data_IF_811281955713
#
_entry.id   IF_811281955713
#
_cell.length_a   1.000
_cell.length_b   1.000
_cell.length_c   1.000
_cell.angle_alpha   90.00
_cell.angle_beta   90.00
_cell.angle_gamma   90.00
#
_symmetry.space_group_name_H-M   'P 1'
#
loop_
_entity.id
_entity.type
_entity.pdbx_description
1 polymer ?
#
# COMPACT_ATOMS: atom_id res chain seq x y z
N UNK A 1 -8.69 5.75 25.42
CA UNK A 1 -8.40 7.47 25.10
C UNK A 1 -7.27 7.43 25.81
N UNK A 2 -7.07 7.56 27.25
CA UNK A 2 -5.51 8.04 27.46
C UNK A 2 -4.27 7.87 26.94
N UNK A 3 -4.07 6.32 27.11
CA UNK A 3 -2.95 5.64 26.08
C UNK A 3 -2.34 6.10 24.74
N UNK A 4 -3.72 6.33 23.72
CA UNK A 4 -3.63 6.82 22.19
C UNK A 4 -3.12 8.27 22.40
N UNK A 5 -3.71 9.35 23.56
CA UNK A 5 -3.28 10.66 23.65
C UNK A 5 -1.77 10.36 23.86
N UNK A 6 -1.58 9.60 25.19
CA UNK A 6 -0.41 9.21 25.66
C UNK A 6 1.54 9.01 24.43
N UNK A 7 0.91 8.09 23.73
CA UNK A 7 1.47 7.65 22.30
C UNK A 7 1.65 9.11 21.52
N UNK A 8 0.89 9.90 21.33
CA UNK A 8 0.63 10.72 20.30
C UNK A 8 1.20 11.95 21.40
N UNK A 9 2.03 12.19 22.47
CA UNK A 9 2.72 12.78 23.26
C UNK A 9 4.36 12.53 23.29
N UNK A 10 4.41 10.82 22.94
CA UNK A 10 5.60 10.46 22.52
C UNK A 10 6.28 10.78 21.30
N UNK A 11 5.12 10.47 20.43
CA UNK A 11 5.86 10.89 18.54
C UNK A 11 5.99 12.30 18.77
N UNK A 12 5.46 13.36 19.09
CA UNK A 12 5.54 14.59 19.29
C UNK A 12 6.56 14.60 20.31
N UNK A 13 7.49 14.39 21.08
CA UNK A 13 8.55 14.50 21.33
C UNK A 13 9.80 13.92 20.55
N UNK A 14 9.55 13.01 19.93
CA UNK A 14 10.25 12.31 19.45
C UNK A 14 10.72 12.83 18.28
N UNK A 15 9.84 13.86 17.46
CA UNK A 15 9.76 14.71 16.22
C UNK A 15 10.30 15.84 16.71
N UNK A 16 9.74 16.64 18.02
CA UNK A 16 10.95 17.69 18.46
C UNK A 16 12.35 17.55 18.49
N UNK A 17 12.89 16.24 19.27
CA UNK A 17 13.99 15.95 19.76
C UNK A 17 14.95 15.69 17.94
N UNK A 18 14.64 15.71 16.42
CA UNK A 18 15.00 15.51 15.58
C UNK A 18 14.52 16.77 14.88
N UNK A 19 14.04 18.27 15.29
CA UNK A 19 13.66 19.00 15.14
C UNK A 19 14.70 20.38 15.42
N UNK A 20 15.31 21.30 14.97
CA UNK A 20 15.54 22.39 15.32
C UNK A 20 14.55 23.68 14.89
N UNK A 21 13.60 22.99 13.95
CA UNK A 21 12.43 23.99 13.14
C UNK A 21 11.09 23.92 14.35
N UNK A 22 11.31 24.73 15.26
CA UNK A 22 9.47 25.17 16.20
C UNK A 22 9.05 23.71 16.63
N UNK A 23 8.54 24.35 17.99
CA UNK A 23 7.98 23.24 18.96
C UNK A 23 6.62 23.01 18.30
N UNK A 24 6.05 21.27 18.24
CA UNK A 24 4.62 21.07 17.52
C UNK A 24 4.29 20.23 18.94
N UNK A 25 2.81 20.34 19.04
CA UNK A 25 2.43 19.78 19.92
C UNK A 25 1.76 18.49 19.44
N UNK A 26 1.50 17.27 20.37
CA UNK A 26 0.49 16.32 19.79
C UNK A 26 -0.54 16.25 19.06
N UNK A 27 -1.42 17.51 19.23
CA UNK A 27 -2.62 17.77 18.26
C UNK A 27 -1.87 18.14 17.12
N UNK A 28 -1.15 19.18 16.71
CA UNK A 28 -0.61 19.17 15.83
C UNK A 28 -0.01 17.89 14.70
N UNK A 29 0.86 17.32 15.37
CA UNK A 29 1.44 16.29 14.95
C UNK A 29 -0.20 15.17 14.43
N UNK A 30 -0.56 15.22 15.31
CA UNK A 30 -1.87 13.89 14.77
C UNK A 30 -2.84 14.53 13.91
N UNK A 31 -3.20 15.94 14.07
CA UNK A 31 -3.55 16.91 12.42
C UNK A 31 -3.02 16.56 11.81
N UNK A 32 -2.00 16.95 11.23
CA UNK A 32 -1.23 16.60 10.11
C UNK A 32 -0.87 14.99 10.04
N UNK A 33 -1.21 14.30 10.91
CA UNK A 33 -1.30 12.64 10.07
C UNK A 33 -2.75 12.25 9.45
N UNK A 34 -3.91 12.78 10.40
CA UNK A 34 -5.12 13.07 9.88
C UNK A 34 -4.84 13.51 8.24
N UNK A 35 -5.05 14.48 8.29
CA UNK A 35 -4.77 15.54 6.84
C UNK A 35 -3.83 14.48 5.71
N UNK A 36 -2.57 13.94 5.96
CA UNK A 36 -2.34 13.04 5.25
C UNK A 36 -2.66 11.91 5.02
N UNK A 37 -3.39 10.68 6.09
CA UNK A 37 -4.10 10.08 5.80
C UNK A 37 -5.81 10.43 4.62
N UNK A 38 -5.90 11.16 4.96
CA UNK A 38 -7.63 11.75 3.86
C UNK A 38 -7.12 12.33 2.81
N UNK A 39 -5.79 12.59 2.72
CA UNK A 39 -5.31 13.33 0.90
C UNK A 39 -5.25 11.62 0.58
N UNK A 40 -4.28 10.61 1.16
CA UNK A 40 -3.94 9.99 0.59
C UNK A 40 -5.16 8.74 0.19
N UNK A 41 -6.80 8.91 1.08
CA UNK A 41 -7.86 8.20 0.59
C UNK A 41 -8.28 8.66 -0.31
N UNK A 42 -8.53 10.04 -0.59
CA UNK A 42 -9.01 10.76 -1.80
C UNK A 42 -8.46 10.13 -3.14
N UNK A 43 -7.30 10.17 -2.80
CA UNK A 43 -6.18 9.80 -4.42
C UNK A 43 -6.68 8.30 -4.51
N UNK A 44 -6.58 7.39 -3.98
CA UNK A 44 -6.52 6.38 -3.89
C UNK A 44 -8.31 5.39 -4.30
N UNK A 45 -8.94 7.07 -3.78
CA UNK A 45 -10.48 6.52 -4.38
C UNK A 45 -10.58 7.49 -6.05
N UNK A 46 -9.78 8.47 -6.32
CA UNK A 46 -9.56 8.71 -7.39
C UNK A 46 -8.33 7.77 -8.72
N UNK A 47 -8.01 7.77 -8.11
CA UNK A 47 -7.45 6.56 -8.54
C UNK A 47 -8.37 5.28 -9.32
N UNK A 48 -9.07 4.58 -8.48
CA UNK A 48 -9.95 3.52 -8.83
C UNK A 48 -11.29 4.15 -9.83
N UNK A 49 -11.26 5.31 -9.16
CA UNK A 49 -12.87 6.28 -10.33
C UNK A 49 -11.99 6.28 -11.27
N UNK A 50 -10.43 6.40 -11.89
CA UNK A 50 -10.13 6.99 -13.16
C UNK A 50 -10.48 5.67 -13.76
N UNK A 51 -9.60 4.68 -13.24
CA UNK A 51 -9.79 3.21 -13.56
C UNK A 51 -11.62 2.57 -14.41
N UNK A 52 -12.58 3.31 -13.89
CA UNK A 52 -13.98 2.28 -14.05
C UNK A 52 -15.19 3.40 -14.59
N UNK A 53 -14.30 4.60 -14.85
CA UNK A 53 -14.86 5.68 -15.54
C UNK A 53 -15.20 5.51 -17.27
N UNK A 54 -16.59 5.31 -17.27
CA UNK A 54 -16.99 5.40 -19.01
C UNK A 54 -17.38 5.61 -20.15
N UNK A 55 -17.28 7.29 -18.89
CA UNK A 55 -17.65 8.93 -19.64
C UNK A 55 -15.93 8.82 -20.71
N UNK A 56 -15.86 8.89 -22.15
CA UNK A 56 -15.27 8.83 -23.14
C UNK A 56 -14.23 9.94 -22.86
N UNK A 57 -14.16 11.08 -21.80
CA UNK A 57 -12.81 11.68 -21.69
C UNK A 57 -11.70 11.02 -21.65
N UNK A 58 -10.78 12.09 -21.66
CA UNK A 58 -9.06 10.90 -21.48
C UNK A 58 -9.29 10.72 -20.38
N UNK A 59 -8.28 9.66 -20.01
CA UNK A 59 -7.96 8.83 -19.07
C UNK A 59 -7.42 10.32 -18.19
N UNK A 60 -7.39 10.34 -16.93
CA UNK A 60 -6.74 11.30 -16.01
C UNK A 60 -5.15 10.92 -15.85
N UNK A 61 -4.26 11.71 -16.06
CA UNK A 61 -2.75 11.17 -16.35
C UNK A 61 -2.62 10.66 -14.45
N UNK A 62 -1.77 9.34 -14.74
CA UNK A 62 -1.35 8.47 -13.62
C UNK A 62 -0.57 9.68 -12.77
N UNK A 63 -0.75 9.34 -11.56
CA UNK A 63 -0.23 10.51 -10.44
C UNK A 63 1.26 10.28 -10.18
N UNK A 64 1.70 11.39 -10.19
CA UNK A 64 3.24 11.30 -10.08
C UNK A 64 3.48 10.39 -8.76
N UNK A 65 4.67 9.53 -8.86
CA UNK A 65 5.12 8.79 -8.04
C UNK A 65 5.92 8.62 -6.18
N UNK A 66 4.54 9.28 -5.30
CA UNK A 66 5.27 9.99 -4.13
C UNK A 66 5.28 9.28 -3.26
N UNK A 67 6.53 8.43 -2.81
CA UNK A 67 6.95 7.78 -1.86
C UNK A 67 6.39 8.03 -0.61
N UNK A 68 6.06 8.91 0.14
CA UNK A 68 5.69 8.98 1.10
C UNK A 68 3.85 8.75 0.96
N UNK A 69 3.59 9.15 -0.22
CA UNK A 69 1.67 8.29 -0.56
C UNK A 69 2.16 7.05 -0.19
N UNK A 70 2.88 6.46 -1.16
CA UNK A 70 2.92 4.77 -1.26
C UNK A 70 3.15 4.19 0.46
N UNK A 71 3.82 4.74 1.27
CA UNK A 71 4.34 4.24 2.64
C UNK A 71 2.85 4.63 3.69
N UNK A 72 2.11 5.68 3.16
CA UNK A 72 1.10 6.16 3.60
C UNK A 72 -0.38 4.89 3.61
N UNK A 73 -0.40 4.85 1.88
CA UNK A 73 -1.05 3.56 1.64
C UNK A 73 -1.10 2.36 1.99
N UNK A 74 0.01 1.70 2.45
CA UNK A 74 0.75 0.88 2.40
C UNK A 74 0.65 0.63 4.41
N UNK A 75 0.50 1.83 5.30
CA UNK A 75 -0.04 1.52 6.34
C UNK A 75 -1.73 1.77 6.66
N UNK A 76 -2.29 1.98 5.83
CA UNK A 76 -3.83 2.15 6.22
C UNK A 76 -4.33 1.18 4.88
N UNK A 77 -3.97 0.42 4.19
CA UNK A 77 -4.40 -0.43 2.85
C UNK A 77 -5.64 -1.22 3.22
N UNK A 78 -5.36 -1.55 4.26
CA UNK A 78 -6.79 -2.40 4.33
C UNK A 78 -8.18 -1.75 4.90
N UNK A 79 -8.05 -0.38 5.02
CA UNK A 79 -9.18 0.13 5.39
C UNK A 79 -9.68 1.14 3.98
N UNK A 80 -8.78 1.57 3.02
CA UNK A 80 -8.73 2.00 2.11
C UNK A 80 -8.85 1.67 0.78
N UNK A 81 -8.73 0.35 0.47
CA UNK A 81 -8.98 -0.88 -0.57
C UNK A 81 -10.31 -1.47 -0.47
N UNK A 82 -10.41 -1.88 0.74
CA UNK A 82 -11.56 -2.89 1.34
C UNK A 82 -11.32 -4.19 0.93
N UNK A 83 -12.27 -5.29 1.34
CA UNK A 83 -11.87 -6.66 0.88
C UNK A 83 -12.09 -6.64 -0.84
N UNK A 84 -10.78 -7.40 -1.18
CA UNK A 84 -11.63 -7.83 -2.58
C UNK A 84 -12.26 -8.90 -2.75
N UNK A 85 -13.34 -8.90 -3.56
CA UNK A 85 -14.19 -9.22 -4.06
C UNK A 85 -13.73 -9.87 -5.54
N UNK A 86 -14.24 -11.40 -5.92
CA UNK A 86 -13.38 -12.19 -6.59
C UNK A 86 -14.95 -11.66 -8.05
N UNK A 87 -16.15 -11.05 -7.14
CA UNK A 87 -17.19 -11.20 -8.56
C UNK A 87 -17.75 -9.66 -8.57
N UNK A 88 -16.59 -8.97 -7.88
CA UNK A 88 -16.92 -7.32 -8.08
C UNK A 88 -16.43 -6.69 -9.86
N UNK A 89 -16.81 -5.94 -10.10
CA UNK A 89 -16.83 -5.64 -11.32
C UNK A 89 -15.18 -4.78 -11.99
N UNK A 90 -14.85 -4.27 -10.55
CA UNK A 90 -13.44 -3.62 -10.74
C UNK A 90 -12.18 -4.93 -9.70
N UNK A 91 -12.68 -6.02 -9.95
CA UNK A 91 -11.34 -6.74 -9.23
C UNK A 91 -10.23 -7.08 -10.56
N UNK A 92 -9.59 -6.37 -10.56
CA UNK A 92 -8.40 -6.67 -11.62
C UNK A 92 -7.35 -7.42 -11.57
N UNK A 93 -7.97 -8.61 -10.76
CA UNK A 93 -7.22 -9.81 -10.19
C UNK A 93 -6.67 -10.49 -11.76
N UNK A 94 -6.53 -10.04 -12.66
CA UNK A 94 -6.08 -10.47 -13.89
C UNK A 94 -4.70 -9.82 -14.55
N UNK A 95 -3.70 -9.56 -12.93
CA UNK A 95 -2.55 -10.30 -13.69
C UNK A 95 -1.96 -11.24 -13.97
N UNK A 96 -2.16 -11.35 -15.19
CA UNK A 96 -1.35 -13.13 -15.76
C UNK A 96 0.18 -13.07 -15.69
N UNK A 97 0.20 -12.72 -14.22
CA UNK A 97 1.66 -13.71 -14.11
C UNK A 97 2.29 -14.88 -14.91
N UNK A 98 3.03 -13.72 -16.32
CA UNK A 98 3.44 -14.92 -17.03
C UNK A 98 4.61 -16.17 -16.02
N UNK A 99 3.90 -16.86 -15.44
CA UNK A 99 4.82 -17.94 -14.92
C UNK A 99 5.42 -18.98 -15.92
N UNK A 100 6.33 -18.81 -16.64
CA UNK A 100 6.89 -19.30 -17.84
C UNK A 100 7.43 -20.61 -16.56
N UNK A 101 6.55 -21.39 -17.26
CA UNK A 101 6.84 -23.10 -16.60
C UNK A 101 8.41 -23.48 -16.50
N UNK A 102 8.36 -23.58 -16.02
CA UNK A 102 10.04 -24.70 -15.77
C UNK A 102 9.96 -25.76 -16.30
N UNK A 103 10.53 -26.38 -17.57
CA UNK A 103 9.98 -27.69 -17.46
C UNK A 103 10.83 -28.80 -16.90
N UNK A 104 9.63 -29.26 -16.60
CA UNK A 104 9.52 -30.81 -15.73
C UNK A 104 9.90 -31.46 -16.42
N UNK A 105 11.61 -31.51 -16.37
CA UNK A 105 12.78 -32.65 -16.62
C UNK A 105 13.54 -32.44 -15.93
N UNK A 106 13.89 -33.15 -14.72
CA UNK A 106 14.46 -33.44 -13.77
C UNK A 106 13.85 -34.47 -12.61
N UNK A 107 13.80 -35.72 -12.88
CA UNK A 107 13.31 -36.81 -12.38
C UNK A 107 13.50 -37.96 -12.87
N UNK A 108 14.80 -38.12 -13.38
CA UNK A 108 14.72 -40.05 -13.55
C UNK A 108 16.00 -40.53 -14.41
N UNK A 109 16.70 -40.79 -12.89
CA UNK A 109 17.75 -42.40 -12.84
C UNK A 109 18.41 -42.33 -11.67
N UNK A 110 17.52 -42.50 -10.11
CA UNK A 110 18.33 -43.28 -9.17
C UNK A 110 18.31 -45.05 -9.48
N UNK A 111 18.87 -45.49 -9.86
CA UNK A 111 19.29 -46.90 -10.25
C UNK A 111 20.90 -47.30 -10.03
N UNK A 112 21.18 -48.04 -8.63
CA UNK A 112 21.48 -49.13 -8.65
C UNK A 112 23.07 -49.06 -8.63
N UNK A 113 24.09 -48.84 -7.81
CA UNK A 113 24.93 -49.61 -7.61
C UNK A 113 25.14 -51.27 -7.02
N UNK A 114 25.65 -52.06 -7.65
CA UNK A 114 25.71 -53.40 -7.14
C UNK A 114 27.09 -53.55 -8.10
N UNK A 115 28.60 -54.16 -7.25
CA UNK A 115 29.85 -54.82 -7.76
C UNK A 115 29.40 -56.23 -8.21
N UNK A 116 29.87 -56.45 -9.04
CA UNK A 116 31.16 -57.50 -9.25
C UNK A 116 32.21 -57.64 -10.22
#
# INVERSE_FOLDING_TARGET
MKQKNAEWVKISEEFNSQTTFGYRTAENVKAQWESLKKSTEKESSAERQSLIQIGGGPAKPKLEDNPLYRKILAMISTTVVGLVNEYDSDNMSNNHVIIEEIPSNTLASTKGNTNT
#
